data_IF_470813053879
#
_entry.id   IF_470813053879
#
_cell.length_a   1.000
_cell.length_b   1.000
_cell.length_c   1.000
_cell.angle_alpha   90.00
_cell.angle_beta   90.00
_cell.angle_gamma   90.00
#
_symmetry.space_group_name_H-M   'P 1'
#
loop_
_entity.id
_entity.type
_entity.pdbx_description
1 polymer ?
#
# COMPACT_ATOMS: atom_id res chain seq x y z
N UNK A 1 -7.08 30.60 16.60
CA UNK A 1 -6.58 30.47 15.46
C UNK A 1 -6.12 29.11 15.69
N UNK A 2 -5.72 28.21 14.58
CA UNK A 2 -4.85 27.35 14.47
C UNK A 2 -3.51 27.41 13.97
N UNK A 3 -2.41 26.76 14.55
CA UNK A 3 -1.19 27.23 14.21
C UNK A 3 -1.13 27.00 12.81
N UNK A 4 -0.22 27.81 12.32
CA UNK A 4 0.46 27.23 10.94
C UNK A 4 1.46 26.59 10.78
N UNK A 5 2.35 26.05 9.82
CA UNK A 5 3.30 25.30 9.20
C UNK A 5 3.45 26.02 7.71
N UNK A 6 4.57 26.08 7.66
CA UNK A 6 5.57 26.28 6.23
C UNK A 6 5.26 24.94 5.29
N UNK A 7 4.96 24.60 4.64
CA UNK A 7 4.92 23.71 3.65
C UNK A 7 5.48 23.98 1.79
N UNK A 8 6.13 23.11 1.14
CA UNK A 8 6.35 23.45 0.02
C UNK A 8 5.00 22.82 -0.84
N UNK A 9 3.98 23.32 -2.10
CA UNK A 9 2.81 22.97 -2.61
C UNK A 9 3.18 23.78 -3.83
N UNK A 10 3.25 23.03 -4.79
CA UNK A 10 2.94 23.37 -6.32
C UNK A 10 4.45 24.29 -6.87
N UNK A 11 5.43 23.46 -5.93
CA UNK A 11 6.80 24.01 -6.02
C UNK A 11 7.08 26.00 -5.25
N UNK A 12 5.95 25.98 -4.64
CA UNK A 12 6.13 27.28 -3.68
C UNK A 12 6.25 27.31 -2.05
N UNK A 13 6.77 28.03 -1.27
CA UNK A 13 6.51 28.08 0.30
C UNK A 13 4.70 28.63 0.32
N UNK A 14 4.32 28.00 1.04
CA UNK A 14 2.86 28.12 1.47
C UNK A 14 2.40 28.07 2.56
N UNK A 15 1.89 28.92 3.93
CA UNK A 15 1.61 28.18 4.78
C UNK A 15 0.23 27.85 5.11
N UNK A 16 0.11 26.36 5.69
CA UNK A 16 -1.25 25.61 5.65
C UNK A 16 -1.30 25.57 7.40
N UNK A 17 -3.02 25.25 7.92
CA UNK A 17 -2.79 24.94 8.99
C UNK A 17 -1.81 23.85 9.30
N UNK A 18 -1.43 23.27 11.00
CA UNK A 18 -0.79 22.65 11.18
C UNK A 18 -0.95 21.30 11.09
N UNK A 19 -2.46 21.57 11.30
CA UNK A 19 -3.28 19.70 11.14
C UNK A 19 -3.33 19.29 9.66
N UNK A 20 -2.93 20.25 8.44
CA UNK A 20 -3.48 19.97 7.43
C UNK A 20 -2.47 19.60 6.56
N UNK A 21 -2.61 18.02 6.16
CA UNK A 21 -1.77 17.68 5.52
C UNK A 21 -2.09 17.02 3.99
N UNK A 22 -3.05 17.44 3.33
CA UNK A 22 -3.89 17.71 1.97
C UNK A 22 -3.60 17.44 1.12
N UNK A 23 -2.11 18.46 1.19
CA UNK A 23 -0.90 18.76 0.28
C UNK A 23 -0.05 18.09 0.15
N UNK A 24 0.78 17.70 1.41
CA UNK A 24 1.50 16.83 1.52
C UNK A 24 1.12 15.07 0.83
N UNK A 25 -0.38 14.59 0.98
CA UNK A 25 -0.75 13.74 0.41
C UNK A 25 -1.25 14.07 -0.83
N UNK A 26 -1.42 14.34 -1.35
CA UNK A 26 -1.88 14.83 -2.90
C UNK A 26 -0.16 14.65 -3.61
N UNK A 27 0.87 15.22 -3.15
CA UNK A 27 2.03 15.09 -3.69
C UNK A 27 2.63 13.87 -3.67
N UNK A 28 2.36 13.43 -2.44
CA UNK A 28 2.85 11.91 -2.55
C UNK A 28 2.60 10.86 -3.56
N UNK A 29 0.80 11.25 -3.08
CA UNK A 29 -0.08 10.14 -4.42
C UNK A 29 0.90 10.73 -6.00
N UNK A 30 0.98 11.66 -5.90
CA UNK A 30 1.12 12.92 -7.76
C UNK A 30 2.44 12.02 -7.87
N UNK A 31 3.58 11.79 -7.08
CA UNK A 31 4.87 11.10 -7.22
C UNK A 31 4.70 9.54 -7.55
N UNK A 32 3.75 8.52 -6.76
CA UNK A 32 3.56 7.26 -7.16
C UNK A 32 3.18 7.68 -8.07
N UNK A 33 1.78 7.70 -8.61
CA UNK A 33 1.25 8.13 -9.91
C UNK A 33 2.57 7.82 -11.37
N UNK A 34 3.55 9.19 -10.53
CA UNK A 34 4.50 9.59 -11.49
C UNK A 34 5.59 8.18 -11.77
N UNK A 35 5.66 7.45 -11.04
CA UNK A 35 7.71 7.00 -10.88
C UNK A 35 6.85 5.24 -10.99
N UNK A 36 5.50 5.01 -10.22
CA UNK A 36 5.14 3.85 -9.85
C UNK A 36 3.38 3.17 -10.71
N UNK A 37 3.41 3.54 -11.80
CA UNK A 37 2.29 4.19 -12.25
C UNK A 37 1.84 2.55 -12.70
N UNK A 38 2.68 1.68 -12.68
CA UNK A 38 2.15 0.36 -13.53
C UNK A 38 1.78 -0.58 -12.37
N UNK A 39 2.28 -0.30 -11.21
CA UNK A 39 1.71 -0.94 -9.55
C UNK A 39 0.52 -0.09 -9.34
N UNK A 40 0.31 0.97 -9.27
CA UNK A 40 -1.06 1.82 -8.96
C UNK A 40 -1.89 1.71 -9.99
N UNK A 41 -1.76 1.07 -11.39
CA UNK A 41 -2.54 0.80 -12.01
C UNK A 41 -2.87 -0.68 -12.07
N UNK A 42 -2.25 -1.79 -11.56
CA UNK A 42 -2.42 -3.14 -10.68
C UNK A 42 -3.27 -2.62 -10.02
N UNK A 43 -3.37 -2.49 -8.93
CA UNK A 43 -3.75 -2.61 -7.39
C UNK A 43 -5.36 -1.73 -7.63
N UNK A 44 -5.33 -0.53 -8.69
CA UNK A 44 -6.98 0.07 -9.06
C UNK A 44 -7.35 -0.93 -9.84
N UNK A 45 -7.34 -1.90 -10.89
CA UNK A 45 -7.83 -2.57 -11.79
C UNK A 45 -8.85 -3.43 -11.41
N UNK A 46 -9.73 -3.53 -11.70
CA UNK A 46 -11.07 -4.63 -11.54
C UNK A 46 -10.75 -5.84 -11.29
N UNK A 47 -9.56 -6.66 -12.13
CA UNK A 47 -8.59 -7.91 -12.24
C UNK A 47 -8.25 -8.01 -10.39
N UNK A 48 -7.36 -6.90 -9.87
CA UNK A 48 -6.65 -7.50 -8.97
C UNK A 48 -7.96 -6.93 -7.92
N UNK A 49 -8.50 -6.21 -7.89
CA UNK A 49 -9.82 -6.05 -6.72
C UNK A 49 -10.64 -7.35 -6.60
N UNK A 50 -11.38 -7.74 -7.98
CA UNK A 50 -11.60 -9.38 -7.89
C UNK A 50 -11.07 -10.66 -7.44
N UNK A 51 -9.73 -10.68 -7.78
CA UNK A 51 -8.55 -11.66 -7.01
C UNK A 51 -8.10 -11.54 -5.45
N UNK A 52 -8.20 -10.18 -5.53
CA UNK A 52 -7.57 -10.26 -3.82
C UNK A 52 -9.11 -10.79 -2.92
N UNK A 53 -10.38 -10.17 -3.26
CA UNK A 53 -11.76 -10.65 -2.67
C UNK A 53 -11.71 -12.12 -2.90
N UNK A 54 -11.30 -12.78 -3.88
CA UNK A 54 -11.67 -14.13 -3.82
C UNK A 54 -10.74 -15.00 -2.53
N UNK A 55 -9.05 -14.27 -2.39
CA UNK A 55 -8.37 -14.32 -1.69
C UNK A 55 -8.87 -14.42 -0.29
N UNK A 56 -9.27 -13.56 0.43
CA UNK A 56 -10.07 -13.21 1.31
C UNK A 56 -10.26 -14.20 1.89
N UNK A 57 -12.06 -14.29 1.04
CA UNK A 57 -13.40 -15.25 0.61
C UNK A 57 -12.58 -16.63 1.60
N UNK A 58 -11.84 -16.96 0.41
CA UNK A 58 -11.40 -19.03 0.24
C UNK A 58 -10.77 -18.73 1.79
N UNK A 59 -10.14 -17.42 2.27
CA UNK A 59 -9.38 -17.52 3.52
C UNK A 59 -10.38 -17.60 5.04
N UNK A 60 -11.31 -17.80 4.96
CA UNK A 60 -12.01 -17.28 5.34
C UNK A 60 -12.26 -16.01 6.62
N UNK A 61 -11.37 -15.00 5.65
CA UNK A 61 -10.87 -13.17 6.60
C UNK A 61 -9.92 -14.37 7.34
N UNK A 62 -9.04 -15.14 7.76
CA UNK A 62 -8.03 -15.75 8.43
C UNK A 62 -6.94 -15.06 8.39
N UNK A 63 -6.20 -14.56 8.75
CA UNK A 63 -4.87 -14.36 8.31
C UNK A 63 -3.96 -15.33 8.62
N UNK A 64 -3.11 -15.48 7.34
CA UNK A 64 -2.26 -17.06 7.29
C UNK A 64 -1.03 -16.72 8.42
N UNK A 65 -0.35 -15.40 8.62
CA UNK A 65 0.70 -15.11 9.64
C UNK A 65 0.12 -15.70 10.97
N UNK A 66 -0.89 -14.80 11.37
CA UNK A 66 -1.32 -15.16 13.08
C UNK A 66 -2.53 -15.52 13.36
N UNK A 67 -3.20 -15.59 12.43
CA UNK A 67 -4.74 -16.64 12.50
C UNK A 67 -5.31 -15.26 12.95
N UNK A 68 -5.50 -14.35 13.12
CA UNK A 68 -6.55 -12.93 13.20
C UNK A 68 -7.11 -12.73 12.37
N UNK A 69 -8.06 -11.52 12.43
CA UNK A 69 -8.94 -11.26 11.23
C UNK A 69 -7.83 -10.57 10.29
N UNK A 70 -7.78 -11.20 9.24
CA UNK A 70 -7.06 -10.26 8.09
C UNK A 70 -8.34 -9.38 7.10
N UNK A 71 -7.80 -8.37 6.73
CA UNK A 71 -8.25 -6.95 5.73
C UNK A 71 -7.90 -7.16 4.77
N UNK A 72 -6.64 -7.52 4.42
CA UNK A 72 -6.25 -7.39 3.12
C UNK A 72 -5.44 -8.93 2.12
N UNK A 73 -5.48 -8.77 1.01
CA UNK A 73 -4.02 -9.70 0.76
C UNK A 73 -2.90 -9.37 0.32
N UNK A 74 -1.80 -10.00 0.79
CA UNK A 74 -0.56 -10.00 0.94
C UNK A 74 0.22 -10.36 -0.36
N UNK A 75 1.08 -9.96 -0.87
CA UNK A 75 1.93 -10.82 -1.85
C UNK A 75 3.62 -11.29 -1.00
N UNK A 76 3.34 -12.92 -1.38
CA UNK A 76 4.70 -13.65 -0.47
C UNK A 76 5.59 -12.78 -0.65
N UNK A 77 6.29 -13.21 -2.47
CA UNK A 77 6.96 -12.21 -2.57
C UNK A 77 6.42 -11.02 -3.51
N UNK A 78 7.35 -9.93 -3.08
CA UNK A 78 6.32 -8.18 -3.41
C UNK A 78 6.23 -8.21 -4.56
N UNK A 79 5.32 -7.46 -5.21
CA UNK A 79 5.82 -7.13 -6.89
C UNK A 79 6.62 -6.59 -7.00
N UNK A 80 7.52 -5.34 -6.25
CA UNK A 80 8.26 -4.89 -6.84
C UNK A 80 10.01 -5.72 -6.68
N UNK A 81 9.71 -6.95 -6.20
CA UNK A 81 10.63 -7.91 -6.21
C UNK A 81 10.61 -9.33 -7.55
N UNK A 82 9.25 -9.44 -8.01
CA UNK A 82 9.04 -10.23 -8.96
C UNK A 82 7.40 -10.04 -9.11
N UNK A 83 7.22 -9.00 -10.44
CA UNK A 83 6.24 -8.50 -11.04
C UNK A 83 5.29 -9.95 -11.80
N UNK A 84 5.80 -10.72 -12.27
CA UNK A 84 5.49 -11.93 -12.71
C UNK A 84 4.10 -13.01 -12.24
N UNK A 85 4.80 -12.61 -10.88
CA UNK A 85 3.87 -13.30 -9.52
C UNK A 85 2.37 -12.37 -9.01
N UNK A 86 2.50 -11.50 -9.79
CA UNK A 86 1.61 -10.44 -9.28
C UNK A 86 -0.01 -10.69 -8.85
N UNK A 87 -0.01 -11.99 -9.88
CA UNK A 87 -1.24 -12.86 -9.75
C UNK A 87 -1.26 -14.44 -9.74
N UNK A 88 -0.11 -15.31 -8.91
CA UNK A 88 0.24 -16.32 -8.92
C UNK A 88 -0.77 -16.48 -7.61
N UNK A 89 -1.77 -17.56 -7.58
CA UNK A 89 -2.32 -17.93 -6.59
C UNK A 89 -1.70 -18.48 -5.28
N UNK A 90 -0.28 -18.84 -5.54
CA UNK A 90 0.86 -19.33 -4.79
C UNK A 90 1.22 -18.14 -4.36
N UNK A 91 1.25 -17.16 -4.69
CA UNK A 91 2.05 -15.68 -4.18
C UNK A 91 1.09 -15.01 -3.09
N UNK A 92 -0.14 -15.35 -3.07
CA UNK A 92 -1.14 -14.39 -2.59
C UNK A 92 -1.44 -15.13 -1.19
N UNK A 93 -2.12 -13.83 -0.09
CA UNK A 93 -1.98 -14.60 1.26
C UNK A 93 -3.58 -13.53 1.82
N UNK A 94 -4.13 -14.21 2.53
CA UNK A 94 -4.83 -13.15 3.50
C UNK A 94 -4.15 -13.05 5.12
N UNK A 95 -4.09 -11.49 4.75
CA UNK A 95 -3.09 -10.64 5.82
C UNK A 95 -4.05 -9.63 6.67
N UNK A 96 -3.87 -9.91 7.68
CA UNK A 96 -4.42 -8.55 8.49
C UNK A 96 -2.96 -7.60 8.72
N UNK A 97 -3.65 -6.11 8.78
CA UNK A 97 -2.92 -5.09 8.81
C UNK A 97 -1.28 -4.76 9.18
N UNK A 98 -1.43 -5.49 11.12
CA UNK A 98 -0.56 -5.35 11.87
C UNK A 98 0.67 -6.18 10.84
N UNK A 99 0.66 -7.79 10.25
CA UNK A 99 1.43 -8.42 9.95
C UNK A 99 2.06 -7.85 8.14
N UNK A 100 0.99 -7.48 7.78
CA UNK A 100 1.61 -7.11 6.34
C UNK A 100 2.23 -6.06 6.83
N UNK A 101 2.11 -5.04 7.07
CA UNK A 101 3.35 -3.54 7.77
C UNK A 101 4.35 -4.09 8.72
N UNK A 102 4.79 -5.38 9.25
CA UNK A 102 5.79 -5.61 9.74
C UNK A 102 6.54 -6.43 8.69
N UNK A 103 5.75 -7.58 8.10
CA UNK A 103 6.46 -7.75 6.49
C UNK A 103 6.98 -6.86 5.80
N UNK A 104 6.69 -5.55 4.98
CA UNK A 104 6.65 -4.46 4.22
C UNK A 104 8.20 -3.68 5.67
N UNK A 105 8.31 -3.88 6.42
CA UNK A 105 9.31 -3.29 7.36
C UNK A 105 10.66 -4.23 6.82
N UNK A 106 10.41 -5.63 7.11
CA UNK A 106 11.04 -6.30 6.83
C UNK A 106 11.85 -6.24 5.60
N UNK A 107 11.04 -6.34 4.71
CA UNK A 107 11.65 -6.37 2.77
C UNK A 107 12.74 -5.22 2.85
N UNK A 108 12.33 -3.72 3.88
CA UNK A 108 12.77 -2.28 3.30
C UNK A 108 14.25 -2.73 4.23
N UNK A 109 14.31 -3.40 4.95
CA UNK A 109 15.70 -3.72 5.66
C UNK A 109 16.63 -4.61 4.86
N UNK A 110 16.11 -5.63 4.01
CA UNK A 110 16.90 -6.10 3.30
C UNK A 110 17.99 -5.67 2.07
N UNK A 111 17.38 -4.54 1.56
CA UNK A 111 17.97 -3.63 0.94
C UNK A 111 19.27 -3.15 1.02
N UNK A 112 19.14 -2.79 2.46
CA UNK A 112 20.35 -1.70 2.78
C UNK A 112 21.55 -2.68 3.49
#
# INVERSE_FOLDING_TARGET
MRPQKLTVAGGRRTLVDYDDRSLEYRDYNRNRWKYDKQTKQFYNSKLWRETSKQVLLQSNYVCAMCGGEATMTDHIISIKEDWSKRLDWNNLQASCKACNDAKAIREKHKYK
#
